data_IF_581301127743
#
_entry.id   IF_581301127743
#
_cell.length_a   1.000
_cell.length_b   1.000
_cell.length_c   1.000
_cell.angle_alpha   90.00
_cell.angle_beta   90.00
_cell.angle_gamma   90.00
#
_symmetry.space_group_name_H-M   'P 1'
#
loop_
_entity.id
_entity.type
_entity.pdbx_description
1 polymer ?
#
# COMPACT_ATOMS: atom_id res chain seq x y z
N UNK A 1 -5.58 1.84 4.21
CA UNK A 1 -5.49 0.72 4.42
C UNK A 1 -4.40 0.39 5.53
N UNK A 2 -3.61 -0.45 5.21
CA UNK A 2 -2.53 -0.45 5.75
C UNK A 2 -1.89 -0.16 6.95
N UNK A 3 -2.58 1.59 7.17
CA UNK A 3 -1.50 2.27 8.05
C UNK A 3 -0.04 2.64 7.34
N UNK A 4 0.58 2.14 6.15
CA UNK A 4 1.72 1.97 5.81
C UNK A 4 2.54 3.87 5.61
N UNK A 5 3.24 4.17 6.07
CA UNK A 5 4.01 5.07 5.37
C UNK A 5 4.15 5.27 4.40
N UNK A 6 3.97 6.23 3.54
CA UNK A 6 3.83 7.00 1.95
C UNK A 6 5.01 6.02 1.39
N UNK A 7 6.53 6.14 2.07
CA UNK A 7 7.99 5.41 1.62
C UNK A 7 7.28 3.90 2.08
N UNK A 8 6.90 3.40 2.73
CA UNK A 8 6.68 1.71 3.22
C UNK A 8 5.78 1.32 1.73
N UNK A 9 4.40 2.21 1.26
CA UNK A 9 3.54 2.40 0.56
C UNK A 9 4.49 2.07 -0.87
N UNK A 10 5.16 3.17 -1.32
CA UNK A 10 5.83 3.28 -2.44
C UNK A 10 6.66 2.15 -2.70
N UNK A 11 7.69 1.85 -1.59
CA UNK A 11 8.03 1.21 -1.95
C UNK A 11 8.17 -0.70 -1.70
N UNK A 12 6.39 -0.62 -2.12
CA UNK A 12 6.00 -2.35 -1.94
C UNK A 12 6.10 -3.08 -3.23
N UNK A 13 6.55 -4.26 -3.10
CA UNK A 13 6.72 -5.30 -4.39
C UNK A 13 5.29 -6.14 -4.45
N UNK A 14 5.48 -6.96 -5.67
CA UNK A 14 3.97 -7.72 -5.06
C UNK A 14 4.62 -9.09 -4.36
N UNK A 15 6.11 -9.33 -4.80
CA UNK A 15 5.89 -10.92 -3.37
C UNK A 15 5.82 -9.97 -1.99
N UNK A 16 5.94 -8.84 -1.20
CA UNK A 16 5.64 -8.55 -0.24
C UNK A 16 3.71 -8.54 0.13
N UNK A 17 2.89 -8.89 -1.03
CA UNK A 17 1.50 -9.49 -0.75
C UNK A 17 1.92 -10.95 -0.37
N UNK A 18 1.27 -11.20 1.04
CA UNK A 18 1.30 -12.83 1.46
C UNK A 18 -0.04 -13.45 2.18
N UNK A 19 0.12 -14.42 1.96
CA UNK A 19 -1.24 -15.00 2.62
C UNK A 19 -1.13 -15.65 4.00
N UNK A 20 -1.96 -15.39 5.01
CA UNK A 20 -2.13 -15.36 6.06
C UNK A 20 -2.97 -16.58 6.41
N UNK A 21 -1.74 -18.43 6.80
CA UNK A 21 -2.94 -18.88 7.27
C UNK A 21 -4.30 -18.88 8.16
N UNK A 22 -4.13 -18.02 8.89
CA UNK A 22 -5.02 -17.76 9.69
C UNK A 22 -6.47 -17.08 9.32
N UNK A 23 -6.03 -16.53 8.09
CA UNK A 23 -7.29 -15.77 7.09
C UNK A 23 -7.35 -15.91 5.68
N UNK A 24 -7.63 -17.11 5.90
CA UNK A 24 -7.52 -17.75 4.14
C UNK A 24 -8.33 -16.86 3.14
N UNK A 25 -9.27 -16.71 3.56
CA UNK A 25 -10.13 -15.48 2.95
C UNK A 25 -9.82 -14.44 2.26
N UNK A 26 -8.53 -13.99 3.13
CA UNK A 26 -7.83 -12.62 2.31
C UNK A 26 -6.88 -13.12 1.09
N UNK A 27 -6.64 -14.02 0.83
CA UNK A 27 -5.89 -14.87 -0.55
C UNK A 27 -4.43 -14.49 -0.70
N UNK A 28 -4.07 -13.85 -1.55
CA UNK A 28 -2.72 -13.21 -1.19
C UNK A 28 -2.21 -11.99 -0.60
N UNK A 29 -3.53 -11.15 0.11
CA UNK A 29 -3.11 -10.09 0.47
C UNK A 29 -3.49 -9.92 2.15
N UNK A 30 -3.94 -11.44 2.66
CA UNK A 30 -4.00 -11.64 3.90
C UNK A 30 -2.79 -11.00 5.23
N UNK A 31 -1.65 -10.99 4.49
CA UNK A 31 -0.36 -10.12 5.02
C UNK A 31 0.52 -9.17 4.43
N UNK A 32 0.93 -8.36 4.56
CA UNK A 32 1.26 -7.34 3.86
C UNK A 32 2.97 -7.23 4.16
N UNK A 33 3.96 -7.72 3.47
CA UNK A 33 5.52 -7.24 4.35
C UNK A 33 5.81 -5.38 4.27
N UNK A 34 6.34 -5.04 5.09
CA UNK A 34 7.02 -3.90 5.24
C UNK A 34 8.29 -3.74 5.39
N UNK A 35 9.22 -4.06 4.30
CA UNK A 35 10.80 -4.13 4.08
C UNK A 35 11.33 -2.87 4.37
N UNK A 36 10.99 -1.67 4.13
CA UNK A 36 11.55 -0.42 4.23
C UNK A 36 10.54 0.44 5.41
N UNK A 37 10.99 -0.03 6.18
CA UNK A 37 10.41 0.71 7.34
C UNK A 37 11.08 1.97 8.20
N UNK A 38 10.71 2.65 8.82
CA UNK A 38 11.38 3.61 9.33
C UNK A 38 12.47 3.29 10.28
N UNK A 39 13.91 3.88 9.58
CA UNK A 39 14.96 3.10 10.75
C UNK A 39 14.98 4.22 11.76
N UNK A 40 15.77 3.22 13.11
CA UNK A 40 16.39 4.50 13.95
C UNK A 40 17.59 4.93 12.81
N UNK A 41 18.15 5.83 14.01
CA UNK A 41 19.64 6.53 13.27
C UNK A 41 20.86 5.50 12.93
N UNK A 42 21.11 5.45 11.98
CA UNK A 42 22.54 4.46 11.65
C UNK A 42 21.83 3.29 11.51
N UNK A 43 20.38 3.05 11.71
CA UNK A 43 20.44 1.79 11.36
C UNK A 43 20.09 1.01 10.06
N UNK A 44 19.18 -0.04 9.56
CA UNK A 44 18.60 -0.58 8.55
C UNK A 44 17.36 -0.68 8.33
N UNK A 45 16.50 -0.05 7.20
CA UNK A 45 15.26 -0.25 7.50
C UNK A 45 14.76 -1.06 8.25
N UNK A 46 13.41 -0.85 9.15
CA UNK A 46 12.41 -1.85 10.04
C UNK A 46 11.77 -2.50 9.37
N UNK A 47 11.87 -3.80 9.37
CA UNK A 47 10.76 -4.76 8.94
C UNK A 47 9.52 -4.65 9.61
N UNK A 48 8.67 -5.16 9.25
CA UNK A 48 6.95 -5.89 9.63
C UNK A 48 6.63 -6.52 8.94
N UNK A 49 5.41 -7.20 9.38
CA UNK A 49 3.93 -7.23 8.72
C UNK A 49 2.95 -6.57 9.15
N UNK A 50 2.11 -6.40 8.06
CA UNK A 50 0.82 -5.89 8.14
C UNK A 50 -0.18 -6.42 8.02
N UNK A 51 -1.57 -6.69 9.00
CA UNK A 51 -2.18 -8.15 8.44
C UNK A 51 -3.58 -7.15 8.28
N UNK A 52 -4.09 -7.77 7.05
CA UNK A 52 -5.53 -7.72 6.48
C UNK A 52 -6.24 -7.86 7.40
N UNK A 53 -7.20 -7.10 8.17
CA UNK A 53 -8.25 -7.21 9.12
C UNK A 53 -9.57 -6.87 8.66
N UNK A 54 -10.96 -7.64 9.18
CA UNK A 54 -12.07 -6.90 8.99
C UNK A 54 -12.27 -5.74 8.21
N UNK A 55 -11.68 -4.80 9.19
CA UNK A 55 -12.32 -3.14 8.74
C UNK A 55 -11.84 -2.94 7.59
N UNK A 56 -10.42 -3.44 6.92
CA UNK A 56 -9.95 -3.20 5.58
C UNK A 56 -10.06 -4.05 4.86
N UNK A 57 -11.08 -4.65 4.98
CA UNK A 57 -10.99 -6.07 3.97
C UNK A 57 -11.51 -5.61 2.83
N UNK A 58 -12.37 -4.74 2.39
CA UNK A 58 -12.74 -3.78 1.55
C UNK A 58 -11.45 -3.64 0.21
N UNK A 59 -9.90 -3.65 0.80
CA UNK A 59 -8.79 -3.37 -0.14
C UNK A 59 -7.85 -4.44 -0.57
N UNK A 60 -8.97 -5.91 -0.54
CA UNK A 60 -8.76 -7.16 -1.00
C UNK A 60 -8.80 -7.68 -2.53
N UNK A 61 -10.39 -7.41 -2.80
CA UNK A 61 -10.49 -7.03 -4.17
C UNK A 61 -9.97 -5.98 -5.02
N UNK A 62 -9.84 -4.77 -4.57
CA UNK A 62 -8.82 -3.60 -5.53
C UNK A 62 -7.47 -3.95 -5.69
N UNK A 63 -6.84 -4.97 -4.95
CA UNK A 63 -5.67 -4.81 -4.75
C UNK A 63 -5.39 -6.63 -5.77
N UNK A 64 -6.53 -7.09 -5.62
CA UNK A 64 -6.45 -8.28 -6.52
C UNK A 64 -6.68 -7.82 -8.14
N UNK A 65 -7.66 -7.02 -8.17
CA UNK A 65 -7.49 -6.92 -9.55
C UNK A 65 -7.14 -5.74 -9.88
N UNK A 66 -6.12 -4.99 -9.37
CA UNK A 66 -4.86 -3.92 -9.54
C UNK A 66 -4.14 -4.82 -10.33
N UNK A 67 -3.40 -6.09 -9.42
CA UNK A 67 -2.27 -7.10 -9.47
C UNK A 67 -2.66 -8.01 -10.76
N UNK A 68 -4.10 -8.35 -11.39
CA UNK A 68 -4.28 -9.12 -12.32
C UNK A 68 -5.05 -8.24 -13.37
N UNK A 69 -5.82 -7.02 -13.52
CA UNK A 69 -6.35 -6.36 -14.85
C UNK A 69 -5.24 -4.93 -15.45
N UNK A 70 -5.19 -4.16 -14.28
CA UNK A 70 -4.68 -3.23 -13.94
C UNK A 70 -3.38 -3.12 -14.19
N UNK A 71 -2.80 -3.30 -13.54
CA UNK A 71 -1.15 -3.58 -13.49
C UNK A 71 -0.52 -3.91 -14.76
N UNK A 72 -1.09 -5.26 -15.38
CA UNK A 72 -0.38 -5.66 -16.67
C UNK A 72 -0.27 -4.68 -17.83
N UNK A 73 -1.60 -4.03 -17.82
CA UNK A 73 -2.08 -3.05 -19.06
C UNK A 73 -0.81 -1.91 -19.35
N UNK A 74 -0.22 -1.73 -17.98
CA UNK A 74 1.17 -0.94 -17.97
C UNK A 74 2.66 -1.48 -19.16
N UNK A 75 2.51 -3.42 -19.07
CA UNK A 75 3.27 -3.77 -19.46
C UNK A 75 4.70 -3.55 -18.74
N UNK A 76 4.94 -3.76 -17.45
CA UNK A 76 5.81 -3.67 -16.60
C UNK A 76 7.33 -4.32 -16.97
N UNK A 77 6.53 -5.69 -17.22
CA UNK A 77 7.84 -7.09 -17.68
C UNK A 77 7.95 -7.49 -16.47
N UNK A 78 8.95 -7.89 -15.93
CA UNK A 78 9.83 -8.21 -14.62
C UNK A 78 9.82 -7.05 -13.58
N UNK A 79 9.60 -5.77 -13.89
CA UNK A 79 10.19 -4.97 -12.96
C UNK A 79 9.01 -5.83 -11.83
N UNK A 80 9.49 -5.47 -10.46
CA UNK A 80 9.05 -6.16 -8.95
C UNK A 80 7.97 -5.34 -8.42
N UNK A 81 7.70 -3.88 -8.46
CA UNK A 81 6.64 -3.13 -7.88
C UNK A 81 5.54 -3.14 -8.02
N UNK A 82 4.81 -2.83 -7.11
CA UNK A 82 3.22 -3.17 -6.75
C UNK A 82 2.78 -1.79 -7.37
N UNK A 83 3.27 -0.74 -7.08
CA UNK A 83 2.48 0.49 -7.75
C UNK A 83 3.96 0.77 -9.19
N UNK A 84 3.36 0.93 -10.30
CA UNK A 84 4.00 1.08 -11.62
C UNK A 84 3.58 2.47 -11.94
N UNK A 85 4.33 3.33 -12.78
CA UNK A 85 4.12 4.08 -13.84
C UNK A 85 3.51 3.94 -15.23
N UNK A 86 3.23 5.01 -15.94
CA UNK A 86 2.87 5.20 -17.62
C UNK A 86 4.64 4.81 -18.20
N UNK A 87 5.32 4.88 -17.05
CA UNK A 87 6.78 4.52 -17.89
C UNK A 87 7.58 3.05 -17.23
N UNK A 88 6.43 2.37 -16.86
CA UNK A 88 6.85 0.86 -16.30
C UNK A 88 8.31 1.26 -15.03
N UNK A 89 8.19 2.62 -14.57
CA UNK A 89 8.71 2.87 -13.53
C UNK A 89 8.18 2.37 -12.13
N UNK A 90 8.81 2.43 -10.33
CA UNK A 90 7.79 2.09 -9.44
C UNK A 90 7.69 3.66 -9.41
N UNK A 91 6.56 3.78 -8.88
CA UNK A 91 5.73 5.28 -8.16
C UNK A 91 6.52 5.76 -7.09
N UNK A 92 6.94 7.08 -7.08
CA UNK A 92 7.76 7.95 -6.53
C UNK A 92 6.89 8.14 -5.33
N UNK A 93 7.46 8.82 -4.55
CA UNK A 93 6.52 9.12 -2.80
C UNK A 93 5.89 10.48 -3.05
N UNK A 94 6.27 11.72 -3.82
CA UNK A 94 5.88 12.46 -4.40
C UNK A 94 4.56 12.42 -4.90
N UNK A 95 4.52 11.41 -6.34
CA UNK A 95 3.51 11.43 -6.55
C UNK A 95 2.04 10.39 -5.74
N UNK A 96 2.58 9.99 -4.84
CA UNK A 96 1.66 9.14 -4.10
C UNK A 96 0.60 10.38 -3.03
N UNK A 97 1.54 11.70 -2.96
CA UNK A 97 0.95 12.39 -2.57
C UNK A 97 0.16 13.52 -2.97
N UNK A 98 0.20 13.35 -4.54
CA UNK A 98 -0.38 14.57 -5.64
C UNK A 98 -1.15 13.24 -5.91
N UNK A 99 -1.33 11.88 -6.26
CA UNK A 99 -2.53 11.13 -6.17
C UNK A 99 -3.50 11.45 -5.15
N UNK A 100 -3.48 11.33 -3.92
CA UNK A 100 -4.09 11.10 -3.07
C UNK A 100 -4.81 12.60 -2.64
N UNK A 101 -4.20 13.85 -3.44
CA UNK A 101 -4.67 15.45 -3.23
C UNK A 101 -5.77 15.79 -4.51
N UNK A 102 -5.64 14.66 -5.97
CA UNK A 102 -6.82 14.33 -6.42
C UNK A 102 -7.50 13.49 -6.01
N UNK A 103 -7.64 12.03 -5.69
CA UNK A 103 -8.63 11.72 -5.23
C UNK A 103 -9.19 12.81 -4.05
N UNK A 104 -8.86 13.48 -3.22
CA UNK A 104 -9.65 13.87 -2.08
C UNK A 104 -9.81 14.92 -2.44
N UNK A 105 -9.81 16.17 -3.11
CA UNK A 105 -10.70 17.00 -4.17
C UNK A 105 -11.58 16.23 -5.14
N UNK A 106 -11.56 15.32 -5.71
CA UNK A 106 -12.87 14.50 -6.15
C UNK A 106 -13.28 14.50 -5.27
N UNK A 107 -13.31 13.58 -4.12
CA UNK A 107 -13.54 12.84 -3.26
C UNK A 107 -14.41 14.43 -2.05
N UNK A 108 -14.51 15.70 -2.47
CA UNK A 108 -14.83 16.73 -1.87
C UNK A 108 -14.36 16.71 -0.39
N UNK A 109 -12.73 16.18 -0.04
CA UNK A 109 -12.90 15.77 1.24
C UNK A 109 -11.83 17.51 1.47
N UNK A 110 -12.05 17.53 2.94
CA UNK A 110 -11.09 18.62 3.54
C UNK A 110 -9.04 18.75 3.21
N UNK A 111 -8.95 19.71 2.95
CA UNK A 111 -7.71 20.56 2.55
C UNK A 111 -6.78 19.95 3.46
N UNK A 112 -7.02 19.87 4.42
CA UNK A 112 -5.83 19.39 5.87
C UNK A 112 -5.47 17.92 5.55
N UNK A 113 -6.58 16.98 5.11
CA UNK A 113 -6.08 15.59 5.06
C UNK A 113 -4.91 15.41 3.91
N UNK A 114 -3.75 14.14 4.78
CA UNK A 114 -3.49 14.06 3.93
C UNK A 114 -3.05 12.30 3.83
N UNK A 115 -1.92 11.66 3.41
CA UNK A 115 -1.54 10.25 3.64
C UNK A 115 -1.69 9.68 4.67
N UNK A 116 -1.12 10.90 6.43
CA UNK A 116 -0.60 10.49 7.35
C UNK A 116 -2.16 10.17 8.04
N UNK A 117 -2.87 11.06 7.69
CA UNK A 117 -4.64 10.33 8.33
C UNK A 117 -5.10 9.32 8.27
N UNK A 118 -4.80 8.35 6.86
CA UNK A 118 -4.60 6.92 6.57
C UNK A 118 -4.23 6.27 7.61
N UNK A 119 -2.88 6.88 8.08
CA UNK A 119 -2.31 5.57 9.05
C UNK A 119 -2.79 5.97 10.55
N UNK A 120 -3.56 7.00 11.02
CA UNK A 120 -3.93 7.25 12.47
C UNK A 120 -5.36 6.48 12.42
N UNK A 121 -5.96 6.50 11.15
CA UNK A 121 -7.37 5.57 10.88
C UNK A 121 -7.08 3.73 11.16
N UNK A 122 -5.73 3.93 9.97
CA UNK A 122 -5.52 2.26 10.37
C UNK A 122 -5.28 1.70 11.72
N UNK A 123 -4.64 2.67 12.72
CA UNK A 123 -4.22 2.39 14.07
C UNK A 123 -5.49 2.43 15.25
N UNK A 124 -6.71 3.51 14.49
CA UNK A 124 -7.94 3.54 15.11
C UNK A 124 -8.40 2.36 15.56
N UNK A 125 -8.76 1.58 14.29
CA UNK A 125 -9.60 0.59 14.04
C UNK A 125 -8.54 -0.96 14.42
N UNK A 126 -7.57 -0.95 14.57
CA UNK A 126 -7.02 -1.61 15.90
C UNK A 126 -6.77 -1.93 16.91
N UNK A 127 -7.24 -0.96 17.40
CA UNK A 127 -7.14 -0.54 19.33
C UNK A 127 -8.40 -0.55 19.70
#
# INVERSE_FOLDING_TARGET
>A
AYGTRRRETAMRDLADLRRNPRAPQYGRVGAVEVRFGKASRGSPPKRRTVLTVPEIEWIVPLIEEWVAEVRPGFSPGRHPALWVTERCGRIGVRRLDEVFATVRKRAGLPGELDLHCLRHTYITHLV
#
